data_IF_327993334329
#
_entry.id   IF_327993334329
#
_cell.length_a   1.000
_cell.length_b   1.000
_cell.length_c   1.000
_cell.angle_alpha   90.00
_cell.angle_beta   90.00
_cell.angle_gamma   90.00
#
_symmetry.space_group_name_H-M   'P 1'
#
loop_
_entity.id
_entity.type
_entity.pdbx_description
1 polymer ?
#
# COMPACT_ATOMS: atom_id res chain seq x y z
N UNK A 1 3.63 -60.24 -60.52
CA UNK A 1 3.96 -58.95 -60.39
C UNK A 1 3.24 -57.94 -59.63
N UNK A 2 3.56 -57.60 -58.54
CA UNK A 2 3.10 -56.26 -57.61
C UNK A 2 2.01 -56.20 -57.28
N UNK A 3 1.47 -56.16 -55.52
CA UNK A 3 1.87 -55.32 -54.67
C UNK A 3 0.60 -53.97 -55.09
N UNK A 4 -0.19 -53.18 -54.21
CA UNK A 4 -0.43 -53.29 -52.87
C UNK A 4 -1.65 -52.69 -52.28
N UNK A 5 -2.26 -52.51 -51.27
CA UNK A 5 -2.42 -51.44 -50.20
C UNK A 5 -3.42 -51.23 -50.67
N UNK A 6 -4.85 -51.06 -50.22
CA UNK A 6 -5.49 -49.99 -49.51
C UNK A 6 -6.13 -49.86 -48.20
N UNK A 7 -5.79 -48.88 -47.48
CA UNK A 7 -6.28 -47.93 -46.36
C UNK A 7 -5.97 -48.59 -44.96
N UNK A 8 -5.01 -47.68 -44.63
CA UNK A 8 -5.02 -47.29 -42.73
C UNK A 8 -5.65 -45.91 -42.87
N UNK A 9 -6.40 -45.56 -42.19
CA UNK A 9 -6.85 -43.73 -41.60
C UNK A 9 -6.49 -43.98 -40.43
N UNK A 10 -5.71 -42.65 -39.63
CA UNK A 10 -5.65 -42.24 -38.15
C UNK A 10 -6.64 -40.90 -38.34
N UNK A 11 -7.66 -41.58 -36.96
CA UNK A 11 -8.27 -40.47 -36.08
C UNK A 11 -7.89 -39.33 -35.58
N UNK A 12 -7.91 -38.41 -35.88
CA UNK A 12 -7.83 -36.67 -34.93
C UNK A 12 -9.31 -35.77 -34.91
N UNK A 13 -9.39 -37.00 -32.94
CA UNK A 13 -10.53 -36.06 -32.84
C UNK A 13 -10.26 -35.51 -31.22
N UNK A 14 -9.12 -35.04 -30.98
CA UNK A 14 -8.97 -34.66 -29.46
C UNK A 14 -8.12 -33.51 -29.17
N UNK A 15 -7.33 -32.90 -30.23
CA UNK A 15 -6.63 -31.31 -30.22
C UNK A 15 -7.77 -30.27 -30.05
N UNK A 16 -8.65 -30.02 -30.30
CA UNK A 16 -9.52 -29.01 -29.85
C UNK A 16 -9.97 -28.63 -28.85
N UNK A 17 -10.49 -29.85 -27.59
CA UNK A 17 -11.11 -29.99 -26.45
C UNK A 17 -9.72 -29.05 -25.50
N UNK A 18 -8.44 -29.79 -25.47
CA UNK A 18 -7.77 -29.49 -24.82
C UNK A 18 -7.59 -27.77 -24.72
N UNK A 19 -7.58 -27.08 -26.03
CA UNK A 19 -7.46 -25.98 -26.53
C UNK A 19 -8.65 -24.56 -25.90
N UNK A 20 -9.59 -25.44 -26.15
CA UNK A 20 -10.96 -24.37 -25.71
C UNK A 20 -11.33 -24.67 -24.08
N UNK A 21 -10.29 -25.38 -23.17
CA UNK A 21 -10.15 -25.61 -21.50
C UNK A 21 -9.26 -24.70 -21.26
N UNK A 22 -8.22 -24.65 -21.76
CA UNK A 22 -7.22 -23.65 -21.87
C UNK A 22 -7.58 -21.78 -21.51
N UNK A 23 -7.98 -21.55 -23.23
CA UNK A 23 -8.67 -20.14 -23.34
C UNK A 23 -10.42 -20.01 -22.12
N UNK A 24 -10.82 -20.60 -21.77
CA UNK A 24 -11.66 -20.45 -21.15
C UNK A 24 -11.04 -20.06 -19.88
N UNK A 25 -9.87 -21.06 -19.17
CA UNK A 25 -8.84 -20.41 -17.49
C UNK A 25 -8.65 -19.21 -17.75
N UNK A 26 -7.83 -18.78 -18.79
CA UNK A 26 -7.37 -17.50 -18.93
C UNK A 26 -8.27 -16.88 -19.28
N UNK A 27 -9.90 -16.76 -19.71
CA UNK A 27 -10.71 -15.16 -19.66
C UNK A 27 -11.27 -15.15 -18.10
N UNK A 28 -11.50 -16.37 -16.98
CA UNK A 28 -11.82 -16.09 -15.72
C UNK A 28 -11.38 -15.44 -15.09
N UNK A 29 -9.40 -15.99 -15.05
CA UNK A 29 -8.53 -15.07 -14.89
C UNK A 29 -8.08 -13.64 -15.09
N UNK A 30 -8.20 -13.51 -15.93
CA UNK A 30 -8.65 -11.92 -16.76
C UNK A 30 -9.58 -11.06 -16.13
N UNK A 31 -11.01 -11.87 -15.55
CA UNK A 31 -12.33 -11.11 -15.20
C UNK A 31 -12.11 -10.87 -13.76
N UNK A 32 -10.96 -11.47 -12.95
CA UNK A 32 -11.00 -11.68 -11.43
C UNK A 32 -9.68 -10.40 -11.07
N UNK A 33 -9.31 -9.63 -12.36
CA UNK A 33 -8.58 -8.29 -12.08
C UNK A 33 -8.92 -7.57 -12.12
N UNK A 34 -10.36 -6.83 -12.17
CA UNK A 34 -11.01 -6.17 -12.27
C UNK A 34 -11.85 -4.99 -10.93
N UNK A 35 -11.58 -6.02 -9.74
CA UNK A 35 -12.52 -5.25 -8.21
C UNK A 35 -11.05 -4.84 -7.78
N UNK A 36 -10.19 -3.75 -8.36
CA UNK A 36 -9.26 -3.68 -7.11
C UNK A 36 -9.46 -1.86 -6.97
N UNK A 37 -10.89 -1.87 -7.63
CA UNK A 37 -11.21 -0.13 -7.90
C UNK A 37 -11.66 0.26 -6.66
N UNK A 38 -10.75 0.09 -5.38
CA UNK A 38 -11.06 1.26 -3.90
C UNK A 38 -11.37 2.60 -3.92
N UNK A 39 -12.51 3.29 -4.48
CA UNK A 39 -12.59 4.50 -3.99
C UNK A 39 -12.78 5.33 -2.44
N UNK A 40 -11.54 6.38 -2.54
CA UNK A 40 -11.91 7.09 -1.20
C UNK A 40 -13.01 7.33 -0.47
N UNK A 41 -13.10 7.00 0.92
CA UNK A 41 -14.30 7.51 1.50
C UNK A 41 -14.57 9.23 1.11
N UNK A 42 -15.80 9.58 0.64
CA UNK A 42 -16.49 10.40 0.70
C UNK A 42 -16.80 11.64 2.08
N UNK A 43 -17.12 10.90 2.79
CA UNK A 43 -17.41 11.98 4.30
C UNK A 43 -16.84 11.02 5.40
N UNK A 44 -15.87 11.75 6.79
CA UNK A 44 -15.72 10.96 7.87
C UNK A 44 -16.57 11.33 8.89
N UNK A 45 -17.11 10.23 9.21
CA UNK A 45 -18.33 10.42 10.62
C UNK A 45 -17.73 11.63 11.50
N UNK A 46 -18.44 12.14 12.11
CA UNK A 46 -18.21 13.81 13.05
C UNK A 46 -18.25 12.82 14.31
N UNK A 47 -18.68 12.25 14.46
CA UNK A 47 -18.22 11.11 15.59
C UNK A 47 -17.04 10.51 15.99
N UNK A 48 -16.41 10.20 15.06
CA UNK A 48 -15.24 9.54 14.71
C UNK A 48 -14.23 9.40 16.09
N UNK A 49 -14.18 8.18 16.80
CA UNK A 49 -12.73 8.57 17.90
C UNK A 49 -11.71 8.60 17.43
N UNK A 50 -10.74 9.19 18.04
CA UNK A 50 -9.07 9.32 17.85
C UNK A 50 -8.86 7.90 17.47
N UNK A 51 -9.20 6.67 18.22
CA UNK A 51 -8.47 5.27 17.79
C UNK A 51 -9.34 4.82 16.25
N UNK A 52 -9.98 5.04 16.13
CA UNK A 52 -11.01 4.90 14.87
C UNK A 52 -10.62 5.47 13.95
N UNK A 53 -9.69 6.64 13.80
CA UNK A 53 -9.28 7.33 12.67
C UNK A 53 -7.81 6.26 12.38
N UNK A 54 -7.18 6.30 13.41
CA UNK A 54 -5.71 5.24 13.12
C UNK A 54 -6.28 4.00 12.60
N UNK A 55 -7.15 3.12 13.21
CA UNK A 55 -7.22 1.92 13.00
C UNK A 55 -7.97 2.20 11.59
N UNK A 56 -8.38 3.15 11.12
CA UNK A 56 -9.25 3.11 9.81
C UNK A 56 -7.93 3.33 8.48
N UNK A 57 -7.15 4.13 9.09
CA UNK A 57 -5.86 4.14 8.22
C UNK A 57 -5.03 3.04 7.97
N UNK A 58 -4.97 2.31 8.74
CA UNK A 58 -4.13 1.09 9.02
C UNK A 58 -4.94 -0.29 8.19
N UNK A 59 -5.99 0.25 8.40
CA UNK A 59 -6.98 -0.69 7.56
C UNK A 59 -6.50 -0.68 5.90
N UNK A 60 -6.90 0.59 5.31
CA UNK A 60 -6.57 1.29 4.04
C UNK A 60 -5.14 0.98 3.84
N UNK A 61 -4.41 1.23 4.53
CA UNK A 61 -2.78 0.90 4.50
C UNK A 61 -2.82 -0.79 3.80
N UNK A 62 -3.00 -1.25 4.63
CA UNK A 62 -2.85 -2.77 5.06
C UNK A 62 -3.91 -3.40 3.34
N UNK A 63 -4.86 -2.71 2.97
CA UNK A 63 -5.48 -2.82 1.84
C UNK A 63 -4.74 -2.19 0.58
N UNK A 64 -3.59 -1.12 0.58
CA UNK A 64 -2.77 -0.58 -0.40
C UNK A 64 -3.55 0.65 -1.09
N UNK A 65 -4.89 1.34 0.01
CA UNK A 65 -5.46 2.46 -0.40
C UNK A 65 -4.80 3.73 0.18
N UNK A 66 -3.93 4.21 -0.11
CA UNK A 66 -2.81 5.06 0.43
C UNK A 66 -3.75 6.29 0.22
N UNK A 67 -4.69 6.68 -0.36
CA UNK A 67 -5.17 7.68 -0.54
C UNK A 67 -6.40 7.75 0.54
N UNK A 68 -6.90 6.98 0.54
CA UNK A 68 -8.07 6.92 2.06
C UNK A 68 -6.95 6.84 3.15
N UNK A 69 -5.79 6.36 3.61
CA UNK A 69 -5.19 6.00 4.71
C UNK A 69 -4.42 7.39 5.15
N UNK A 70 -4.04 8.52 3.94
CA UNK A 70 -3.58 9.69 3.69
C UNK A 70 -4.95 10.41 4.87
N UNK A 71 -6.06 10.23 3.57
CA UNK A 71 -7.19 11.57 4.20
C UNK A 71 -7.73 10.65 5.38
N UNK A 72 -7.84 9.93 6.18
CA UNK A 72 -7.88 9.45 7.47
C UNK A 72 -7.03 10.30 8.75
N UNK A 73 -5.59 9.96 8.18
CA UNK A 73 -4.60 10.68 8.88
C UNK A 73 -4.42 12.31 8.58
N UNK A 74 -4.74 13.11 7.60
CA UNK A 74 -4.99 14.24 7.56
C UNK A 74 -5.96 14.67 8.23
N UNK A 75 -7.05 14.36 8.02
CA UNK A 75 -8.39 14.88 8.64
C UNK A 75 -7.85 14.51 10.15
N UNK A 76 -7.39 13.77 10.85
CA UNK A 76 -7.11 13.41 12.50
C UNK A 76 -6.24 15.08 13.20
N UNK A 77 -5.64 14.89 12.05
CA UNK A 77 -4.74 16.54 12.34
C UNK A 77 -5.37 17.52 12.34
N UNK A 78 -6.63 17.90 11.44
CA UNK A 78 -7.40 19.03 11.61
C UNK A 78 -8.26 18.88 12.68
N UNK A 79 -8.95 17.65 12.86
CA UNK A 79 -9.76 17.99 14.22
C UNK A 79 -9.18 17.81 15.05
N UNK A 80 -7.80 17.13 15.79
CA UNK A 80 -7.75 16.99 16.88
C UNK A 80 -6.13 18.20 17.20
N UNK A 81 -6.28 19.16 16.72
CA UNK A 81 -5.00 19.87 16.48
C UNK A 81 -3.95 20.15 17.61
N UNK A 82 -4.78 19.97 18.95
CA UNK A 82 -3.85 19.93 20.50
C UNK A 82 -3.26 18.43 20.46
N UNK A 83 -3.75 17.76 20.02
CA UNK A 83 -3.05 16.03 20.23
C UNK A 83 -1.82 15.77 19.36
N UNK A 84 -0.92 16.61 20.38
CA UNK A 84 0.44 16.77 19.79
C UNK A 84 1.13 14.96 19.52
N UNK A 85 1.13 14.51 20.47
CA UNK A 85 1.37 13.00 20.83
C UNK A 85 0.81 12.10 19.40
N UNK A 86 -0.45 12.12 19.59
CA UNK A 86 -1.28 11.15 18.18
C UNK A 86 -0.97 12.06 16.73
N UNK A 87 -0.63 13.53 16.65
CA UNK A 87 -0.05 14.45 15.51
C UNK A 87 1.39 13.94 15.28
N UNK A 88 2.03 13.50 15.76
CA UNK A 88 3.56 12.92 15.72
C UNK A 88 3.46 11.28 15.09
N UNK A 89 2.10 10.70 15.25
CA UNK A 89 2.02 9.22 15.16
C UNK A 89 1.59 8.84 13.53
N UNK A 90 0.34 10.53 13.47
CA UNK A 90 -0.22 10.35 12.04
C UNK A 90 0.89 10.95 10.92
N UNK A 91 2.13 11.87 11.48
CA UNK A 91 2.84 12.61 10.89
C UNK A 91 3.53 11.42 10.01
N UNK A 92 3.91 10.55 11.33
CA UNK A 92 4.90 8.97 10.68
C UNK A 92 4.21 8.83 9.58
N UNK A 93 2.88 8.00 9.92
CA UNK A 93 2.39 7.44 9.35
C UNK A 93 1.94 7.90 7.74
N UNK A 94 2.11 9.62 7.68
CA UNK A 94 1.86 9.84 6.36
C UNK A 94 3.63 9.68 5.55
N UNK A 95 4.34 10.09 6.21
CA UNK A 95 5.95 9.90 5.93
C UNK A 95 6.33 8.43 5.20
N UNK A 96 5.72 7.38 6.17
CA UNK A 96 5.52 5.11 5.97
C UNK A 96 5.05 5.78 4.87
N UNK A 97 3.74 6.32 4.45
CA UNK A 97 3.18 5.66 2.92
C UNK A 97 3.78 6.74 1.99
N UNK A 98 4.87 7.92 1.90
CA UNK A 98 5.58 7.91 1.03
C UNK A 98 6.48 7.33 0.90
N UNK A 99 7.11 6.98 1.86
CA UNK A 99 8.25 5.76 1.72
C UNK A 99 7.88 4.46 1.03
N UNK A 100 6.72 4.00 1.28
CA UNK A 100 6.27 2.82 1.20
C UNK A 100 5.74 2.67 -0.88
N UNK A 101 5.38 4.05 -1.05
CA UNK A 101 4.82 4.53 -2.43
C UNK A 101 6.55 5.19 -3.84
N UNK A 102 8.27 4.81 -2.82
CA UNK A 102 8.93 5.39 -3.19
C UNK A 102 9.30 6.62 -3.44
N UNK A 103 8.73 7.28 -3.04
CA UNK A 103 8.74 8.69 -2.75
C UNK A 103 9.64 9.44 -2.01
N UNK A 104 11.00 8.66 -2.17
CA UNK A 104 12.10 8.94 -0.77
C UNK A 104 12.07 10.98 -0.75
N UNK A 105 11.62 11.31 -1.60
CA UNK A 105 12.16 12.83 -1.04
C UNK A 105 11.42 13.26 -0.31
N UNK A 106 9.96 12.86 -0.43
CA UNK A 106 8.92 13.67 0.78
C UNK A 106 8.83 12.63 1.97
N UNK A 107 9.20 11.63 1.81
CA UNK A 107 9.03 10.65 2.81
C UNK A 107 10.64 11.07 3.64
N UNK A 108 11.70 11.65 3.50
CA UNK A 108 12.89 11.90 4.02
C UNK A 108 12.51 13.49 4.61
N UNK A 109 11.86 14.35 3.86
CA UNK A 109 11.16 15.74 4.38
C UNK A 109 10.64 14.92 5.72
N UNK A 110 9.36 14.38 5.29
CA UNK A 110 8.51 13.78 6.47
C UNK A 110 9.07 13.48 7.95
N UNK A 111 9.85 12.42 7.48
CA UNK A 111 10.70 12.12 8.89
C UNK A 111 12.01 12.53 9.36
N UNK A 112 12.36 13.80 8.78
CA UNK A 112 13.14 15.03 9.01
C UNK A 112 12.59 15.83 9.87
N UNK A 113 11.59 16.01 9.80
CA UNK A 113 10.86 17.47 9.97
C UNK A 113 9.84 16.49 12.00
N UNK A 114 9.39 15.09 11.51
CA UNK A 114 9.34 14.47 12.76
C UNK A 114 10.90 14.64 13.66
N UNK A 115 11.88 14.49 13.10
CA UNK A 115 13.06 14.12 13.82
C UNK A 115 13.50 15.80 14.52
N UNK A 116 13.16 16.68 13.22
CA UNK A 116 13.35 18.00 14.35
C UNK A 116 12.21 18.77 15.22
N UNK A 117 11.43 18.07 15.74
CA UNK A 117 10.19 18.52 16.60
C UNK A 117 10.84 17.70 17.61
N UNK A 118 11.28 16.34 17.77
CA UNK A 118 11.43 15.74 18.75
C UNK A 118 12.74 16.26 19.45
N UNK A 119 13.65 17.15 18.21
CA UNK A 119 14.86 17.78 19.05
C UNK A 119 15.03 18.94 19.40
N UNK A 120 13.78 20.35 19.58
CA UNK A 120 13.10 21.67 19.66
C UNK A 120 12.26 20.78 20.62
N UNK A 121 11.71 20.19 20.79
CA UNK A 121 10.52 20.12 22.02
C UNK A 121 11.16 20.20 23.11
N UNK A 122 10.28 21.42 24.23
CA UNK A 122 10.99 21.33 25.31
C UNK A 122 10.56 19.90 26.67
N UNK A 123 9.75 19.43 26.19
CA UNK A 123 9.90 17.54 26.91
C UNK A 123 9.61 16.98 25.78
N UNK A 124 10.53 16.32 25.14
CA UNK A 124 10.24 15.46 24.16
C UNK A 124 9.58 14.00 25.01
N UNK A 125 9.65 13.74 26.27
CA UNK A 125 8.94 13.01 26.30
C UNK A 125 7.49 12.84 26.40
N UNK A 126 7.08 13.66 26.64
CA UNK A 126 5.49 14.06 26.08
C UNK A 126 5.25 13.43 25.04
N UNK A 127 5.90 13.12 23.66
CA UNK A 127 5.79 12.40 22.23
C UNK A 127 6.10 11.01 22.44
N UNK A 128 5.60 10.28 21.56
CA UNK A 128 5.66 8.66 21.74
C UNK A 128 7.03 8.25 21.33
N UNK A 129 8.07 7.58 21.90
CA UNK A 129 9.31 7.43 21.22
C UNK A 129 9.61 6.53 20.46
N UNK A 130 8.23 5.72 20.18
CA UNK A 130 8.66 4.99 19.01
C UNK A 130 8.65 5.84 17.72
N UNK A 131 8.07 7.05 17.45
CA UNK A 131 7.93 7.55 16.28
C UNK A 131 9.01 8.03 15.87
N UNK A 132 10.01 8.63 17.27
CA UNK A 132 11.52 9.05 16.52
C UNK A 132 12.33 7.89 16.25
N UNK A 133 12.49 6.59 17.46
CA UNK A 133 12.74 5.51 16.72
C UNK A 133 12.83 5.33 14.85
N UNK A 134 11.89 5.15 14.59
CA UNK A 134 11.41 4.49 13.45
C UNK A 134 11.50 5.61 12.50
N UNK A 135 11.48 6.79 12.82
CA UNK A 135 11.86 7.82 11.42
C UNK A 135 13.38 7.59 11.34
N UNK A 136 14.27 7.62 12.33
CA UNK A 136 15.47 7.68 12.39
C UNK A 136 15.92 6.41 11.27
N UNK A 137 15.49 5.56 11.48
CA UNK A 137 15.68 4.10 10.85
C UNK A 137 15.30 4.36 9.47
N UNK A 138 14.49 4.85 9.10
CA UNK A 138 13.68 5.01 7.85
C UNK A 138 14.42 6.43 7.03
N UNK A 139 15.05 7.13 8.04
CA UNK A 139 15.64 8.18 7.36
C UNK A 139 16.89 7.21 6.43
N UNK A 140 17.75 6.40 7.77
CA UNK A 140 19.12 5.52 7.62
C UNK A 140 18.49 4.75 6.18
N UNK A 141 17.40 4.17 5.88
CA UNK A 141 17.19 3.18 4.83
C UNK A 141 17.11 3.75 3.36
N UNK A 142 16.51 5.34 3.56
CA UNK A 142 15.98 6.25 2.02
C UNK A 142 18.01 6.14 2.08
N UNK A 143 18.25 6.93 3.05
CA UNK A 143 20.10 6.89 2.67
C UNK A 143 20.86 6.12 1.72
N UNK A 144 20.50 4.75 2.56
CA UNK A 144 21.04 3.30 1.73
C UNK A 144 20.94 3.09 0.46
N UNK A 145 18.87 3.30 0.17
CA UNK A 145 18.29 2.79 -0.83
C UNK A 145 19.51 3.96 -2.34
N UNK A 146 19.52 5.15 -2.11
CA UNK A 146 20.15 6.46 -2.78
C UNK A 146 21.89 5.78 -2.88
N UNK A 147 22.26 5.46 -2.08
CA UNK A 147 23.76 5.00 -2.29
C UNK A 147 24.08 3.54 -3.18
N UNK A 148 22.91 3.17 -3.74
CA UNK A 148 22.69 1.82 -4.43
C UNK A 148 22.35 1.89 -5.74
N UNK A 149 21.87 3.24 -5.96
CA UNK A 149 21.17 4.23 -7.28
C UNK A 149 22.57 4.49 -8.22
#
# INVERSE_FOLDING_TARGET
>A
MIEAHSRYFPKTRNQHRAFHSLLGAIAVAALLLTTACQSTPQEIPEDLSKQEFFQRAQENMDELNWDSAMFYLEEFKVRFPDDQANIAAADYQISLIHYKLDRFDQAEEGFSDIIARYESAEDPSVLPQWVEVLSRKLLNKIEEARKES
#
